data_IF_762293522235
#
_entry.id   IF_762293522235
#
_cell.length_a   1.000
_cell.length_b   1.000
_cell.length_c   1.000
_cell.angle_alpha   90.00
_cell.angle_beta   90.00
_cell.angle_gamma   90.00
#
_symmetry.space_group_name_H-M   'P 1'
#
loop_
_entity.id
_entity.type
_entity.pdbx_description
1 polymer ?
#
# COMPACT_ATOMS: atom_id res chain seq x y z
N UNK A 1 4.61 9.89 -16.42
CA UNK A 1 3.79 9.17 -15.16
C UNK A 1 4.01 7.35 -15.99
N UNK A 2 2.74 7.02 -16.23
CA UNK A 2 2.69 5.33 -16.39
C UNK A 2 3.57 4.70 -17.13
N UNK A 3 3.82 5.13 -18.22
CA UNK A 3 5.00 5.26 -19.06
C UNK A 3 6.88 4.98 -17.86
N UNK A 4 6.71 6.25 -17.47
CA UNK A 4 7.70 6.67 -16.20
C UNK A 4 7.78 5.73 -15.17
N UNK A 5 6.76 4.69 -14.72
CA UNK A 5 6.61 3.83 -14.48
C UNK A 5 7.22 2.74 -14.17
N UNK A 6 6.95 2.20 -15.80
CA UNK A 6 6.56 1.14 -16.14
C UNK A 6 8.37 1.12 -16.83
N UNK A 7 8.86 2.37 -16.88
CA UNK A 7 10.36 2.32 -17.48
C UNK A 7 11.38 1.69 -16.07
N UNK A 8 10.75 2.23 -14.89
CA UNK A 8 11.61 2.23 -13.61
C UNK A 8 11.18 0.21 -13.08
N UNK A 9 10.13 0.17 -14.02
CA UNK A 9 9.80 -1.24 -12.95
C UNK A 9 10.89 -2.28 -13.68
N UNK A 10 11.07 -1.74 -15.37
CA UNK A 10 11.91 -2.94 -16.08
C UNK A 10 12.94 -2.98 -15.53
N UNK A 11 13.69 -1.18 -15.45
CA UNK A 11 15.13 -0.77 -14.83
C UNK A 11 15.62 -1.56 -13.65
N UNK A 12 14.36 -1.61 -12.90
CA UNK A 12 14.68 -2.22 -11.36
C UNK A 12 14.41 -3.25 -11.07
N UNK A 13 13.64 -4.02 -12.17
CA UNK A 13 13.05 -5.28 -12.03
C UNK A 13 13.69 -6.41 -11.18
N UNK A 14 15.11 -6.67 -11.28
CA UNK A 14 15.72 -7.72 -10.18
C UNK A 14 15.51 -7.29 -8.77
N UNK A 15 15.71 -5.98 -8.25
CA UNK A 15 15.60 -5.77 -6.75
C UNK A 15 14.36 -5.77 -6.35
N UNK A 16 13.01 -5.64 -7.53
CA UNK A 16 11.82 -5.61 -7.14
C UNK A 16 11.59 -7.02 -6.95
N UNK A 17 11.68 -7.90 -7.34
CA UNK A 17 11.86 -9.43 -7.41
C UNK A 17 12.39 -9.69 -6.37
N UNK A 18 13.89 -9.63 -5.71
CA UNK A 18 14.10 -9.76 -4.44
C UNK A 18 13.47 -9.29 -3.08
N UNK A 19 12.97 -7.72 -3.21
CA UNK A 19 12.37 -7.29 -2.36
C UNK A 19 10.51 -8.03 -2.08
N UNK A 20 10.39 -8.48 -3.29
CA UNK A 20 8.87 -9.05 -2.95
C UNK A 20 8.70 -10.08 -2.74
N UNK A 21 10.51 -11.13 -2.53
CA UNK A 21 10.07 -12.66 -1.82
C UNK A 21 10.76 -12.24 -0.54
N UNK A 22 11.44 -11.25 -0.33
CA UNK A 22 11.96 -11.04 0.95
C UNK A 22 10.47 -9.98 2.32
N UNK A 23 10.15 -9.64 1.63
CA UNK A 23 9.34 -8.42 2.24
C UNK A 23 7.32 -8.37 1.46
N UNK A 24 6.86 -8.36 0.84
CA UNK A 24 5.87 -8.31 -0.38
C UNK A 24 5.06 -9.51 0.08
N UNK A 25 5.88 -11.22 -0.24
CA UNK A 25 5.26 -12.21 -0.17
C UNK A 25 4.98 -12.88 0.92
N UNK A 26 5.98 -12.07 1.93
CA UNK A 26 5.77 -12.57 3.39
C UNK A 26 4.82 -11.72 3.99
N UNK A 27 4.82 -10.73 4.26
CA UNK A 27 3.24 -9.36 4.55
C UNK A 27 2.43 -10.19 4.15
N UNK A 28 2.31 -10.15 2.69
CA UNK A 28 0.77 -10.65 2.32
C UNK A 28 0.41 -11.98 2.38
N UNK A 29 0.84 -13.25 2.41
CA UNK A 29 0.82 -14.28 3.18
C UNK A 29 0.48 -14.19 4.86
N UNK A 30 1.09 -12.98 5.73
CA UNK A 30 0.50 -12.79 6.95
C UNK A 30 -0.72 -12.14 7.23
N UNK A 31 -1.03 -11.20 6.77
CA UNK A 31 -2.13 -10.67 6.47
C UNK A 31 -3.21 -11.42 5.98
N UNK A 32 -3.02 -12.11 4.95
CA UNK A 32 -3.90 -13.28 4.15
C UNK A 32 -4.17 -14.28 5.17
N UNK A 33 -3.61 -14.75 6.03
CA UNK A 33 -3.62 -15.61 6.80
C UNK A 33 -4.21 -15.05 8.28
N UNK A 34 -4.06 -13.95 8.90
CA UNK A 34 -4.70 -13.26 9.46
C UNK A 34 -6.00 -12.95 9.47
N UNK A 35 -6.47 -12.82 8.37
CA UNK A 35 -7.51 -12.51 7.83
C UNK A 35 -8.45 -13.78 7.59
N UNK A 36 -8.27 -14.64 7.66
CA UNK A 36 -8.28 -15.74 7.31
C UNK A 36 -9.22 -16.68 8.72
N UNK A 37 -8.07 -16.48 9.37
CA UNK A 37 -8.49 -16.61 11.10
C UNK A 37 -9.27 -15.89 11.31
N UNK A 38 -9.40 -14.45 11.32
CA UNK A 38 -10.43 -13.81 11.92
C UNK A 38 -11.75 -14.14 11.52
N UNK A 39 -12.08 -14.62 10.27
CA UNK A 39 -13.34 -14.92 9.63
C UNK A 39 -13.44 -16.27 10.20
N UNK A 40 -12.35 -17.15 10.59
CA UNK A 40 -13.16 -18.38 11.14
C UNK A 40 -13.55 -18.35 12.74
N UNK A 41 -12.48 -16.99 13.46
CA UNK A 41 -12.99 -17.06 14.72
C UNK A 41 -13.80 -16.37 15.42
N UNK A 42 -14.40 -15.27 14.32
CA UNK A 42 -15.19 -13.99 14.93
C UNK A 42 -16.47 -14.32 14.35
N UNK A 43 -17.87 -14.30 14.89
CA UNK A 43 -19.19 -13.97 14.52
C UNK A 43 -19.13 -12.73 13.94
N UNK A 44 -20.47 -13.23 12.90
CA UNK A 44 -20.50 -11.63 12.29
C UNK A 44 -20.92 -10.20 12.57
N UNK A 45 -21.04 -10.57 14.04
CA UNK A 45 -22.00 -9.62 14.84
C UNK A 45 -20.24 -8.73 15.46
N UNK A 46 -19.32 -9.35 15.33
CA UNK A 46 -17.88 -8.58 16.01
C UNK A 46 -17.42 -7.82 14.26
N UNK A 47 -18.00 -8.23 13.42
CA UNK A 47 -17.38 -7.26 12.08
C UNK A 47 -16.02 -7.87 11.55
N UNK A 48 -15.53 -9.23 11.31
CA UNK A 48 -14.66 -9.40 10.74
C UNK A 48 -13.91 -8.94 9.58
N UNK A 49 -15.09 -8.17 8.39
CA UNK A 49 -15.00 -7.66 7.48
C UNK A 49 -14.04 -5.87 7.63
N UNK A 50 -14.36 -5.45 8.95
CA UNK A 50 -13.40 -4.78 9.61
C UNK A 50 -11.86 -4.66 9.66
N UNK A 51 -11.79 -5.79 10.26
CA UNK A 51 -10.01 -6.36 11.05
C UNK A 51 -9.83 -6.77 8.95
N UNK A 52 -10.60 -7.47 8.07
CA UNK A 52 -9.98 -7.44 7.04
C UNK A 52 -9.64 -6.52 6.21
N UNK A 53 -10.68 -5.20 6.18
CA UNK A 53 -10.06 -3.96 5.67
C UNK A 53 -8.53 -3.30 6.14
N UNK A 54 -8.43 -3.24 7.57
CA UNK A 54 -7.09 -3.01 7.96
C UNK A 54 -6.45 -3.91 7.81
N UNK A 55 -5.99 -4.92 7.71
CA UNK A 55 -5.41 -5.95 6.92
C UNK A 55 -4.85 -5.68 5.69
N UNK A 56 -5.62 -5.65 4.91
CA UNK A 56 -5.41 -4.92 3.46
C UNK A 56 -4.74 -3.85 3.68
N UNK A 57 -5.12 -2.80 3.87
CA UNK A 57 -4.46 -1.26 4.00
C UNK A 57 -3.20 -1.34 4.71
N UNK A 58 -2.45 -2.31 5.68
CA UNK A 58 -1.30 -2.22 6.08
C UNK A 58 -0.82 -3.64 5.00
N UNK A 59 -0.92 -3.98 4.84
CA UNK A 59 -0.18 -4.82 3.76
C UNK A 59 0.30 -4.16 2.79
N UNK A 60 -0.34 -3.04 2.41
CA UNK A 60 -0.31 -1.92 1.24
C UNK A 60 0.91 -1.33 1.43
N UNK A 61 0.14 -0.23 2.80
CA UNK A 61 1.07 1.25 3.16
C UNK A 61 2.14 0.70 3.34
N UNK A 62 2.64 -0.39 4.06
CA UNK A 62 3.74 -1.20 4.76
C UNK A 62 4.83 -0.86 4.26
N UNK A 63 4.60 -1.22 2.78
CA UNK A 63 5.39 -1.77 1.49
C UNK A 63 5.92 -0.39 0.77
N UNK A 64 4.98 0.75 1.21
CA UNK A 64 5.52 2.07 0.18
C UNK A 64 6.50 2.55 0.62
N UNK A 65 7.08 3.22 1.93
CA UNK A 65 8.84 3.02 1.83
C UNK A 65 9.33 2.38 1.11
N UNK A 66 9.83 1.20 1.24
CA UNK A 66 11.04 1.07 0.51
C UNK A 66 11.13 0.91 -0.61
N UNK A 67 9.28 0.98 -1.74
CA UNK A 67 9.51 1.04 -3.40
C UNK A 67 9.05 2.63 -3.79
N UNK A 68 8.84 3.57 -2.44
CA UNK A 68 9.18 4.93 -3.02
C UNK A 68 10.27 5.14 -2.67
N UNK A 69 11.37 4.77 -1.69
CA UNK A 69 12.69 5.32 -1.95
C UNK A 69 13.53 4.49 -3.23
N UNK A 70 13.12 3.73 -3.43
CA UNK A 70 13.79 2.62 -4.71
C UNK A 70 13.55 3.69 -5.99
N UNK A 71 12.43 4.33 -5.81
CA UNK A 71 11.84 5.14 -7.10
C UNK A 71 12.53 6.56 -7.21
N UNK A 72 12.88 7.06 -5.95
CA UNK A 72 13.40 8.26 -5.45
C UNK A 72 14.53 8.17 -5.91
N UNK A 73 14.97 7.56 -5.48
CA UNK A 73 16.91 7.18 -6.01
C UNK A 73 16.91 6.86 -7.57
N UNK A 74 16.51 6.50 -7.95
CA UNK A 74 16.51 6.28 -9.29
C UNK A 74 16.21 7.24 -10.07
N UNK A 75 15.21 8.73 -9.91
CA UNK A 75 14.87 9.95 -10.20
C UNK A 75 15.99 10.34 -9.44
N UNK A 76 16.49 10.78 -8.30
CA UNK A 76 17.66 11.57 -8.32
C UNK A 76 19.35 10.80 -8.32
N UNK A 77 19.45 10.22 -9.84
CA UNK A 77 20.26 9.35 -9.74
C UNK A 77 21.58 9.34 -8.64
N UNK A 78 21.20 8.48 -7.86
CA UNK A 78 21.43 7.84 -6.27
C UNK A 78 22.13 6.67 -6.80
N UNK A 79 23.71 6.58 -6.06
CA UNK A 79 24.19 5.41 -6.23
C UNK A 79 23.30 4.24 -5.78
N UNK A 80 23.53 3.04 -6.75
CA UNK A 80 22.85 1.80 -6.62
C UNK A 80 22.31 0.79 -5.16
N UNK A 81 20.95 1.92 -5.16
CA UNK A 81 20.59 1.17 -3.44
C UNK A 81 20.56 0.06 -3.18
N UNK A 82 21.66 -0.64 -2.38
CA UNK A 82 21.39 -2.22 -1.83
C UNK A 82 20.20 -2.65 -1.45
N UNK A 83 19.77 -4.21 -2.03
CA UNK A 83 18.68 -4.40 -1.26
C UNK A 83 18.68 -4.41 0.48
N UNK A 84 19.55 -4.79 1.07
CA UNK A 84 19.71 -4.67 2.25
C UNK A 84 19.32 -2.98 3.15
N UNK A 85 19.59 -1.98 2.37
CA UNK A 85 19.43 -0.64 2.74
C UNK A 85 17.77 -0.56 2.63
N UNK A 86 17.01 -0.33 1.60
CA UNK A 86 16.27 -0.97 1.31
C UNK A 86 14.69 -1.57 2.30
N UNK A 87 15.58 -2.91 2.83
CA UNK A 87 14.72 -3.65 3.51
C UNK A 87 14.67 -3.00 5.01
N UNK A 88 15.92 -2.08 5.30
CA UNK A 88 16.17 -1.39 6.43
C UNK A 88 15.77 -0.36 6.51
N UNK A 89 15.09 0.23 5.50
CA UNK A 89 13.73 1.51 5.48
C UNK A 89 12.53 0.65 5.82
N UNK A 90 12.02 -0.56 5.28
CA UNK A 90 10.91 -1.06 6.06
C UNK A 90 11.04 -1.15 7.19
N UNK A 91 12.50 -1.94 8.12
CA UNK A 91 12.26 -1.53 9.31
C UNK A 91 12.10 -0.18 10.10
N UNK A 92 12.81 0.30 9.56
CA UNK A 92 12.98 1.35 10.08
C UNK A 92 11.49 2.61 10.45
N UNK A 93 10.86 2.51 9.55
CA UNK A 93 9.55 3.23 9.35
C UNK A 93 8.17 2.45 9.57
N UNK A 94 8.38 1.03 9.62
CA UNK A 94 7.21 0.46 10.20
C UNK A 94 6.62 0.83 11.21
N UNK A 95 7.27 1.33 12.47
CA UNK A 95 6.78 1.66 13.64
C UNK A 95 5.50 2.32 13.78
N UNK A 96 6.28 3.57 12.77
CA UNK A 96 6.05 5.09 12.73
C UNK A 96 4.68 5.19 11.59
N UNK A 97 4.61 3.70 10.68
CA UNK A 97 3.43 3.68 9.65
C UNK A 97 2.36 3.24 10.46
N UNK A 98 2.76 2.02 11.40
CA UNK A 98 1.36 1.79 12.73
C UNK A 98 0.82 2.51 13.25
N UNK A 99 1.69 3.22 13.58
CA UNK A 99 1.28 3.92 14.98
C UNK A 99 0.51 5.13 14.32
N UNK A 100 0.52 5.66 13.17
CA UNK A 100 -0.13 6.59 12.53
C UNK A 100 -1.54 5.50 11.69
N UNK A 101 -1.39 4.56 11.17
CA UNK A 101 -2.48 4.32 10.77
C UNK A 101 -3.31 3.49 11.62
N UNK A 102 -3.88 3.00 12.74
CA UNK A 102 -3.88 2.20 13.50
C UNK A 102 -5.14 3.44 14.28
N UNK A 103 -4.52 4.51 14.67
CA UNK A 103 -5.71 5.67 15.19
C UNK A 103 -6.51 6.66 14.11
N UNK A 104 -6.22 6.70 12.61
CA UNK A 104 -6.52 7.48 11.48
C UNK A 104 -7.81 5.81 10.78
N UNK A 105 -7.56 4.77 11.11
CA UNK A 105 -8.14 3.76 10.67
C UNK A 105 -9.16 3.47 11.99
N UNK A 106 -9.45 3.79 12.95
CA UNK A 106 -9.88 3.84 13.95
C UNK A 106 -11.07 5.23 14.11
N UNK A 107 -10.51 5.86 13.75
CA UNK A 107 -11.03 7.20 13.54
C UNK A 107 -12.18 7.49 12.12
N UNK A 108 -11.47 6.83 10.99
CA UNK A 108 -12.00 6.53 9.66
C UNK A 108 -13.28 5.40 9.57
N UNK A 109 -12.91 4.18 10.76
CA UNK A 109 -14.52 3.80 10.79
C UNK A 109 -15.97 4.29 11.62
N UNK A 110 -14.66 4.87 12.50
CA UNK A 110 -16.00 5.72 13.18
C UNK A 110 -16.79 6.99 12.89
N UNK A 111 -15.90 7.30 11.34
CA UNK A 111 -16.56 8.47 10.60
C UNK A 111 -17.62 8.46 9.81
N UNK A 112 -17.14 6.37 9.42
CA UNK A 112 -18.15 6.05 8.70
C UNK A 112 -19.67 6.12 9.08
N UNK A 113 -19.76 5.95 10.12
CA UNK A 113 -21.15 5.72 10.70
C UNK A 113 -22.19 7.10 10.95
N UNK A 114 -21.18 8.22 10.66
CA UNK A 114 -21.30 9.64 11.01
C UNK A 114 -21.96 10.74 9.65
N UNK A 115 -20.77 10.68 8.85
CA UNK A 115 -21.02 11.50 7.94
C UNK A 115 -20.25 10.93 6.46
N UNK A 116 -19.32 9.74 6.41
CA UNK A 116 -18.79 9.24 5.37
C UNK A 116 -17.20 10.13 4.98
N UNK A 117 -17.72 11.51 5.06
CA UNK A 117 -16.22 11.96 4.91
C UNK A 117 -15.23 12.17 5.98
N UNK A 118 -15.30 11.94 6.97
CA UNK A 118 -14.36 11.40 7.53
C UNK A 118 -13.39 10.47 7.33
N UNK A 119 -14.10 9.72 7.09
CA UNK A 119 -13.37 8.04 6.39
C UNK A 119 -12.69 8.29 5.41
N UNK A 120 -13.61 9.19 4.06
CA UNK A 120 -12.51 9.31 2.98
C UNK A 120 -11.18 10.50 3.36
N UNK A 121 -11.00 11.13 4.40
CA UNK A 121 -10.46 11.77 5.22
C UNK A 121 -9.46 11.25 5.90
N UNK A 122 -9.36 10.40 6.40
CA UNK A 122 -8.76 9.41 7.12
C UNK A 122 -8.11 8.20 6.66
N UNK A 123 -8.64 8.03 5.52
CA UNK A 123 -8.11 7.00 4.59
C UNK A 123 -7.27 7.44 3.29
N UNK A 124 -7.79 8.77 3.28
CA UNK A 124 -6.51 9.40 2.55
C UNK A 124 -5.48 9.50 2.76
N UNK A 125 -5.26 10.33 4.59
CA UNK A 125 -4.41 10.38 5.17
C UNK A 125 -3.13 9.26 5.75
N UNK A 126 -3.96 8.24 5.47
CA UNK A 126 -3.57 6.59 5.94
C UNK A 126 -2.30 6.15 4.30
N UNK A 127 -3.29 6.58 3.17
CA UNK A 127 -2.07 6.38 2.16
C UNK A 127 -1.29 7.26 1.83
N UNK A 128 -1.56 8.50 1.87
CA UNK A 128 -0.56 9.52 1.70
C UNK A 128 0.92 9.40 2.77
N UNK A 129 0.77 8.82 4.18
CA UNK A 129 1.43 9.71 4.73
C UNK A 129 2.85 8.62 4.69
N UNK A 130 2.97 7.41 4.22
CA UNK A 130 3.95 6.65 3.74
C UNK A 130 4.90 7.09 2.99
N UNK A 131 4.30 8.22 1.81
CA UNK A 131 4.86 8.86 0.64
C UNK A 131 5.60 9.35 1.82
N UNK A 132 5.33 10.48 2.32
CA UNK A 132 6.20 11.48 3.13
C UNK A 132 6.89 10.83 4.62
N UNK A 133 7.55 10.00 4.83
CA UNK A 133 8.19 9.20 5.64
C UNK A 133 9.49 9.61 5.76
N UNK A 134 10.15 10.06 4.63
CA UNK A 134 11.41 10.83 4.40
C UNK A 134 11.60 11.90 5.42
N UNK A 135 10.90 12.82 5.67
CA UNK A 135 10.58 14.09 6.60
C UNK A 135 10.95 13.60 7.90
N UNK A 136 11.98 14.95 8.19
CA UNK A 136 12.90 14.33 9.89
C UNK A 136 11.75 14.11 10.61
N UNK A 137 10.71 15.29 10.60
CA UNK A 137 9.51 15.03 11.68
C UNK A 137 8.25 14.74 11.17
N UNK A 138 7.07 14.07 12.55
CA UNK A 138 6.01 13.43 11.85
C UNK A 138 5.12 14.61 11.98
N UNK A 139 5.40 15.39 12.71
CA UNK A 139 4.27 16.36 11.93
C UNK A 139 4.36 17.40 10.78
N UNK A 140 5.91 17.18 10.14
CA UNK A 140 5.80 17.40 9.06
C UNK A 140 5.07 16.80 7.91
N UNK A 141 5.40 15.28 7.82
CA UNK A 141 4.94 14.14 7.50
C UNK A 141 3.11 14.82 7.07
N UNK A 142 2.36 14.56 8.03
CA UNK A 142 1.04 15.11 8.49
C UNK A 142 0.60 16.26 8.05
N UNK A 143 1.58 17.58 7.69
CA UNK A 143 1.12 18.67 7.17
C UNK A 143 1.46 18.37 5.90
N UNK A 144 2.33 17.60 5.27
CA UNK A 144 2.54 17.55 3.44
C UNK A 144 1.14 16.91 3.20
N UNK A 145 1.14 15.40 3.96
CA UNK A 145 -0.02 15.04 3.41
C UNK A 145 -1.22 15.75 3.63
N UNK A 146 -1.49 16.19 4.88
CA UNK A 146 -2.65 17.66 4.49
C UNK A 146 -3.15 18.02 3.49
N UNK A 147 -1.83 18.75 3.25
CA UNK A 147 -1.84 19.92 2.34
C UNK A 147 -2.20 19.53 0.81
N UNK A 148 -1.33 18.15 0.22
CA UNK A 148 -1.83 17.34 -0.55
C UNK A 148 -3.19 16.82 -0.89
N UNK A 149 -3.74 16.73 0.15
CA UNK A 149 -4.81 15.97 0.10
C UNK A 149 -5.89 17.09 -0.49
N UNK A 150 -5.44 18.49 0.68
CA UNK A 150 -6.31 19.40 0.13
C UNK A 150 -6.22 20.25 -0.86
N UNK A 151 -5.07 20.35 -2.02
CA UNK A 151 -4.95 20.58 -3.06
C UNK A 151 -5.05 20.00 -3.66
N UNK A 152 -5.25 18.61 -3.92
CA UNK A 152 -5.15 17.62 -5.02
C UNK A 152 -6.79 16.55 -4.78
N UNK A 153 -7.56 17.15 -3.85
CA UNK A 153 -8.36 15.92 -3.36
C UNK A 153 -9.47 15.18 -4.97
N UNK A 154 -9.75 15.78 -5.77
CA UNK A 154 -10.64 15.11 -6.63
C UNK A 154 -9.77 14.28 -6.97
N UNK A 155 -8.54 14.74 -7.57
CA UNK A 155 -7.00 13.78 -8.03
C UNK A 155 -6.59 12.68 -7.32
N UNK A 156 -6.58 12.70 -5.72
CA UNK A 156 -6.70 11.67 -4.72
C UNK A 156 -7.57 10.72 -4.85
N UNK A 157 -8.91 10.93 -5.20
CA UNK A 157 -10.31 10.18 -5.36
C UNK A 157 -10.08 9.15 -6.36
N UNK A 158 -9.68 10.02 -7.39
CA UNK A 158 -9.21 8.67 -9.03
C UNK A 158 -8.20 7.83 -8.46
N UNK A 159 -6.88 8.28 -7.71
CA UNK A 159 -6.12 7.30 -7.31
C UNK A 159 -6.43 6.23 -6.74
N UNK A 160 -7.41 6.66 -5.29
CA UNK A 160 -8.69 5.51 -4.72
C UNK A 160 -9.27 4.57 -5.95
N UNK A 161 -9.72 5.14 -6.53
CA UNK A 161 -10.11 4.55 -7.72
C UNK A 161 -9.41 3.27 -8.33
N UNK A 162 -8.38 3.59 -9.16
CA UNK A 162 -7.35 2.81 -9.75
C UNK A 162 -7.14 2.11 -8.58
N UNK A 163 -6.30 2.26 -7.41
CA UNK A 163 -5.73 1.21 -6.45
C UNK A 163 -6.88 0.02 -6.11
N UNK A 164 -8.06 0.67 -6.12
CA UNK A 164 -9.38 -0.71 -6.11
C UNK A 164 -9.53 -1.27 -7.33
N UNK A 165 -9.85 -0.70 -8.49
CA UNK A 165 -10.01 -1.50 -9.60
C UNK A 165 -8.97 -2.37 -9.95
N UNK A 166 -7.83 -1.98 -10.06
CA UNK A 166 -6.94 -2.83 -9.94
C UNK A 166 -6.67 -4.29 -9.18
N UNK A 167 -6.83 -3.71 -7.95
CA UNK A 167 -7.15 -4.85 -6.96
C UNK A 167 -8.09 -5.53 -7.17
N UNK A 168 -9.47 -5.13 -7.36
CA UNK A 168 -10.63 -6.04 -7.69
C UNK A 168 -10.16 -6.64 -9.49
N UNK A 169 -9.40 -6.12 -10.16
CA UNK A 169 -9.64 -6.82 -11.18
C UNK A 169 -8.41 -8.35 -11.11
N UNK A 170 -7.59 -7.24 -10.14
CA UNK A 170 -6.16 -8.58 -10.36
C UNK A 170 -6.92 -10.03 -9.46
N UNK A 171 -7.64 -9.50 -8.40
CA UNK A 171 -8.80 -10.37 -7.62
C UNK A 171 -9.25 -11.54 -8.48
N UNK A 172 -10.38 -10.56 -9.32
CA UNK A 172 -11.28 -11.60 -10.10
C UNK A 172 -10.68 -12.47 -10.87
N UNK A 173 -9.29 -11.86 -11.63
CA UNK A 173 -8.61 -12.29 -12.72
C UNK A 173 -8.02 -13.88 -11.73
N UNK A 174 -7.47 -14.14 -10.70
CA UNK A 174 -7.44 -14.89 -9.94
C UNK A 174 -8.50 -16.32 -10.07
N UNK A 175 -9.89 -15.35 -9.62
CA UNK A 175 -11.20 -16.64 -9.28
C UNK A 175 -11.36 -17.53 -10.50
N UNK A 176 -11.46 -16.77 -11.42
CA UNK A 176 -11.63 -17.53 -12.79
C UNK A 176 -10.78 -18.73 -13.22
N UNK A 177 -9.51 -18.98 -13.03
CA UNK A 177 -8.62 -19.88 -13.63
C UNK A 177 -9.14 -20.69 -12.44
N UNK A 178 -9.04 -20.28 -11.03
CA UNK A 178 -9.18 -21.48 -10.05
C UNK A 178 -10.94 -21.82 -9.54
N UNK A 179 -11.61 -21.31 -11.14
CA UNK A 179 -13.05 -21.79 -10.06
C UNK A 179 -13.86 -23.11 -10.56
N UNK A 180 -12.53 -24.05 -10.84
CA UNK A 180 -12.51 -25.59 -11.54
C UNK A 180 -12.20 -26.36 -10.70
N UNK A 181 -11.31 -25.79 -10.01
CA UNK A 181 -9.77 -26.83 -8.90
C UNK A 181 -10.76 -26.27 -7.18
N UNK A 182 -10.82 -27.67 -6.58
CA UNK A 182 -10.75 -27.84 -5.53
C UNK A 182 -9.60 -27.25 -4.75
N UNK A 183 -9.62 -26.03 -4.76
CA UNK A 183 -7.92 -25.23 -4.30
C UNK A 183 -7.95 -25.29 -2.33
N UNK A 184 -7.05 -25.08 -2.50
CA UNK A 184 -6.83 -25.03 -0.85
C UNK A 184 -6.34 -23.99 -0.71
N UNK A 185 -6.80 -23.47 0.72
CA UNK A 185 -6.92 -21.96 1.28
C UNK A 185 -5.20 -21.03 0.97
N UNK A 186 -4.24 -22.63 1.02
CA UNK A 186 -2.92 -21.67 0.96
C UNK A 186 -2.37 -21.57 -1.07
N UNK A 187 -3.66 -21.98 -1.93
CA UNK A 187 -3.27 -21.86 -3.12
C UNK A 187 -3.67 -20.35 -3.28
N UNK A 188 -4.69 -19.87 -2.90
CA UNK A 188 -5.21 -18.57 -3.10
C UNK A 188 -3.93 -17.44 -2.41
N UNK A 189 -3.89 -17.80 -0.96
CA UNK A 189 -2.81 -17.15 -0.26
C UNK A 189 -1.57 -16.43 -1.35
N UNK A 190 -0.72 -17.79 -1.79
CA UNK A 190 0.37 -17.76 -2.81
C UNK A 190 -0.24 -16.62 -3.97
N UNK A 191 -1.02 -17.37 -4.57
CA UNK A 191 -1.57 -16.56 -6.15
C UNK A 191 -1.98 -14.99 -5.67
N UNK A 192 -2.26 -14.68 -4.83
CA UNK A 192 -2.73 -13.51 -4.32
C UNK A 192 -0.97 -12.85 -3.86
N UNK A 193 -0.52 -13.41 -2.88
CA UNK A 193 1.19 -13.20 -2.46
C UNK A 193 1.87 -12.73 -3.82
N UNK A 194 1.91 -13.69 -4.87
CA UNK A 194 2.39 -13.42 -6.27
C UNK A 194 1.83 -12.24 -6.88
N UNK A 195 0.58 -12.20 -7.11
CA UNK A 195 -0.06 -10.78 -7.87
C UNK A 195 0.55 -9.53 -6.84
N UNK A 196 -0.05 -9.46 -5.79
CA UNK A 196 0.71 -8.29 -5.12
C UNK A 196 2.13 -8.03 -5.15
N UNK A 197 2.80 -9.10 -5.50
CA UNK A 197 4.16 -8.60 -5.45
C UNK A 197 4.96 -8.13 -6.97
N UNK A 198 4.04 -8.34 -7.86
CA UNK A 198 4.06 -7.22 -9.44
C UNK A 198 3.44 -6.10 -9.50
N UNK A 199 1.99 -6.00 -9.11
CA UNK A 199 1.29 -5.00 -8.90
C UNK A 199 1.42 -3.85 -8.46
N UNK A 200 1.58 -4.04 -6.26
CA UNK A 200 2.02 -3.15 -5.89
C UNK A 200 3.28 -2.67 -5.62
N UNK A 201 4.32 -2.77 -6.65
CA UNK A 201 5.40 -2.09 -7.11
C UNK A 201 5.06 -0.76 -7.79
N UNK A 202 4.48 -1.65 -8.75
CA UNK A 202 3.78 -0.85 -9.82
C UNK A 202 2.99 0.54 -9.69
N UNK A 203 2.50 0.40 -8.66
CA UNK A 203 1.06 1.42 -7.85
C UNK A 203 2.07 2.34 -7.35
N UNK A 204 3.22 1.89 -6.49
CA UNK A 204 3.54 2.94 -5.57
C UNK A 204 4.64 3.69 -6.22
N UNK A 205 5.23 2.81 -7.88
CA UNK A 205 5.92 4.30 -8.37
C UNK A 205 4.74 4.89 -9.06
N UNK A 206 3.68 4.74 -9.70
CA UNK A 206 2.79 5.65 -10.04
C UNK A 206 2.28 6.58 -8.65
N UNK A 207 2.36 6.42 -7.84
CA UNK A 207 1.81 7.29 -7.21
C UNK A 207 2.79 8.28 -6.32
N UNK A 208 4.58 7.88 -6.79
CA UNK A 208 5.52 8.22 -6.10
C UNK A 208 5.67 9.41 -6.98
N UNK A 209 5.69 9.22 -8.17
CA UNK A 209 6.18 9.84 -9.15
C UNK A 209 4.97 11.09 -9.25
N UNK A 210 3.89 11.21 -9.05
CA UNK A 210 3.08 11.60 -8.60
C UNK A 210 2.97 12.71 -7.43
N UNK A 211 2.89 12.43 -6.19
CA UNK A 211 3.39 13.05 -4.91
C UNK A 211 4.34 13.68 -4.65
N UNK A 212 5.25 13.16 -5.32
CA UNK A 212 7.09 13.61 -5.22
C UNK A 212 6.97 14.91 -6.06
N UNK A 213 7.12 14.85 -7.79
CA UNK A 213 6.60 15.71 -8.08
C UNK A 213 5.49 17.13 -8.03
N UNK A 214 4.29 16.29 -7.21
CA UNK A 214 3.38 17.36 -6.70
C UNK A 214 4.67 18.79 -5.49
N UNK A 215 5.75 18.00 -5.22
CA UNK A 215 6.58 18.87 -4.14
C UNK A 215 7.11 19.65 -4.81
N UNK A 216 7.69 19.49 -5.97
CA UNK A 216 8.53 20.34 -6.66
C UNK A 216 7.21 21.80 -7.11
N UNK A 217 6.21 21.30 -7.59
CA UNK A 217 5.10 22.23 -7.67
C UNK A 217 4.65 23.45 -7.32
N UNK A 218 5.24 23.61 -6.04
CA UNK A 218 4.17 24.21 -4.49
C UNK A 218 5.87 25.30 -4.27
#
# INVERSE_FOLDING_TARGET
>A
MIKESLALYNRQLMKILMLSVILVIPLTLLCYFATFYFYQQLTNQQYPNLYALFLIIVNFTLIIPVFNRLAISDIEDEEDLSVWKLCYEFIRHFGIILFLTIPLYILGVLGSFLLYIPTILCFSLILLIPFYVSCSKVNDMVRRAGRTMRDEHFLLLMDWLVILSVQVLAWGLIMLPFENFENNVYVYGIARAIINSFVFPLLIFYLTFRYTHAEERL
#
